data_IF_443021659222
#
_entry.id   IF_443021659222
#
_cell.length_a   1.000
_cell.length_b   1.000
_cell.length_c   1.000
_cell.angle_alpha   90.00
_cell.angle_beta   90.00
_cell.angle_gamma   90.00
#
_symmetry.space_group_name_H-M   'P 1'
#
loop_
_entity.id
_entity.type
_entity.pdbx_description
1 polymer ?
#
# COMPACT_ATOMS: atom_id res chain seq x y z
N UNK A 1 4.92 -5.11 6.53
CA UNK A 1 5.11 -5.57 8.24
C UNK A 1 5.97 -7.37 8.27
N UNK A 2 5.36 -8.26 7.14
CA UNK A 2 6.01 -9.58 7.36
C UNK A 2 7.54 -9.11 7.27
N UNK A 3 7.85 -8.54 5.93
CA UNK A 3 8.86 -8.09 5.34
C UNK A 3 9.58 -7.26 6.70
N UNK A 4 9.46 -6.42 7.71
CA UNK A 4 9.94 -5.48 7.81
C UNK A 4 10.64 -6.28 8.92
N UNK A 5 9.87 -7.33 9.41
CA UNK A 5 10.22 -8.22 10.60
C UNK A 5 11.49 -9.43 9.87
N UNK A 6 10.99 -10.13 8.67
CA UNK A 6 11.77 -10.60 8.26
C UNK A 6 13.74 -9.94 7.58
N UNK A 7 13.59 -8.87 6.92
CA UNK A 7 14.77 -8.46 6.19
C UNK A 7 14.97 -7.31 6.95
N UNK A 8 14.44 -6.27 8.09
CA UNK A 8 15.00 -5.71 9.00
C UNK A 8 15.17 -5.79 10.66
N UNK A 9 14.76 -7.15 11.07
CA UNK A 9 14.51 -7.76 12.58
C UNK A 9 13.95 -6.38 12.92
N UNK A 10 13.09 -5.75 11.77
CA UNK A 10 11.87 -4.87 13.07
C UNK A 10 11.63 -5.58 14.39
N UNK A 11 11.52 -5.46 15.42
CA UNK A 11 10.80 -6.29 16.80
C UNK A 11 9.20 -5.99 16.92
N UNK A 12 8.47 -6.42 16.92
CA UNK A 12 6.99 -5.81 17.15
C UNK A 12 6.70 -6.02 18.56
N UNK A 13 5.87 -5.10 18.90
CA UNK A 13 5.31 -5.28 20.37
C UNK A 13 4.21 -6.12 20.60
N UNK A 14 4.46 -6.84 21.88
CA UNK A 14 2.74 -7.60 22.00
C UNK A 14 1.30 -7.34 21.36
N UNK A 15 1.63 -6.26 21.90
CA UNK A 15 -0.46 -4.92 20.97
C UNK A 15 -0.13 -5.03 19.25
N UNK A 16 1.10 -4.93 18.78
CA UNK A 16 0.97 -4.84 17.65
C UNK A 16 1.07 -6.18 17.05
N UNK A 17 1.58 -7.35 17.20
CA UNK A 17 1.30 -8.66 16.92
C UNK A 17 -0.46 -9.37 17.29
N UNK A 18 -0.75 -8.78 17.96
CA UNK A 18 -2.26 -9.05 18.63
C UNK A 18 -3.24 -8.05 17.49
N UNK A 19 -2.50 -7.15 17.06
CA UNK A 19 -3.17 -6.25 16.23
C UNK A 19 -3.50 -6.97 14.69
N UNK A 20 -2.32 -7.57 14.31
CA UNK A 20 -1.69 -7.95 13.17
C UNK A 20 -2.53 -9.43 13.20
N UNK A 21 -2.72 -9.92 14.25
CA UNK A 21 -3.86 -11.29 14.33
C UNK A 21 -5.16 -11.12 14.43
N UNK A 22 -5.65 -9.71 14.68
CA UNK A 22 -6.85 -9.18 14.31
C UNK A 22 -7.47 -8.91 12.71
N UNK A 23 -6.59 -8.46 12.38
CA UNK A 23 -6.49 -7.94 10.99
C UNK A 23 -6.61 -9.47 9.84
N UNK A 24 -5.37 -10.48 9.96
CA UNK A 24 -5.42 -11.46 9.74
C UNK A 24 -6.83 -11.99 9.91
N UNK A 25 -7.24 -12.48 10.84
CA UNK A 25 -8.72 -12.95 11.09
C UNK A 25 -9.88 -12.75 10.62
N UNK A 26 -9.93 -11.13 10.09
CA UNK A 26 -11.13 -10.19 9.21
C UNK A 26 -10.75 -10.92 7.85
N UNK A 27 -9.14 -10.57 7.28
CA UNK A 27 -9.34 -11.35 6.12
C UNK A 27 -9.60 -13.03 5.56
N UNK A 28 -9.08 -13.66 6.50
CA UNK A 28 -9.44 -15.17 6.62
C UNK A 28 -10.54 -15.30 6.11
N UNK A 29 -11.82 -14.53 7.47
CA UNK A 29 -13.19 -14.81 6.99
C UNK A 29 -13.95 -13.96 5.71
N UNK A 30 -13.30 -13.16 4.92
CA UNK A 30 -13.59 -12.61 3.57
C UNK A 30 -13.14 -13.80 2.89
N UNK A 31 -12.30 -14.13 2.96
CA UNK A 31 -11.41 -15.30 1.55
C UNK A 31 -12.56 -17.07 2.30
N UNK A 32 -12.91 -17.13 3.60
CA UNK A 32 -14.02 -18.29 3.47
C UNK A 32 -15.00 -17.93 2.68
N UNK A 33 -15.61 -16.73 2.91
CA UNK A 33 -16.63 -16.10 2.62
C UNK A 33 -16.82 -16.00 1.28
N UNK A 34 -15.93 -15.59 0.14
CA UNK A 34 -16.15 -15.74 -1.22
C UNK A 34 -15.60 -16.96 -2.13
N UNK A 35 -15.30 -17.49 -1.05
CA UNK A 35 -14.94 -19.06 -1.53
C UNK A 35 -13.44 -19.14 -3.06
N UNK A 36 -13.03 -18.47 -2.74
CA UNK A 36 -11.68 -18.30 -4.04
C UNK A 36 -10.79 -17.30 -3.29
N UNK A 37 -9.18 -17.92 -3.33
CA UNK A 37 -8.49 -17.68 -2.73
C UNK A 37 -8.04 -16.26 -4.23
N UNK A 38 -7.73 -15.40 -3.27
CA UNK A 38 -7.33 -13.94 -4.65
C UNK A 38 -6.04 -13.81 -4.76
N UNK A 39 -5.55 -14.78 -5.39
CA UNK A 39 -4.33 -14.87 -6.59
C UNK A 39 -3.63 -13.83 -6.75
N UNK A 40 -4.40 -13.00 -7.32
CA UNK A 40 -4.14 -11.23 -8.04
C UNK A 40 -3.43 -10.62 -7.04
N UNK A 41 -4.58 -10.33 -5.97
CA UNK A 41 -4.34 -9.12 -4.46
C UNK A 41 -3.10 -10.03 -4.02
N UNK A 42 -2.96 -11.29 -3.46
CA UNK A 42 -1.55 -12.50 -2.72
C UNK A 42 -0.40 -11.45 -3.43
N UNK A 43 -0.44 -11.85 -5.01
CA UNK A 43 0.38 -11.34 -5.80
C UNK A 43 0.83 -9.73 -5.98
N UNK A 44 0.12 -9.25 -5.70
CA UNK A 44 0.36 -7.05 -5.82
C UNK A 44 0.93 -7.31 -4.29
N UNK A 45 0.02 -7.83 -3.20
CA UNK A 45 0.52 -7.41 -2.03
C UNK A 45 1.99 -8.05 -1.76
N UNK A 46 2.52 -9.10 -2.46
CA UNK A 46 4.10 -9.61 -2.12
C UNK A 46 4.86 -8.72 -3.45
N UNK A 47 4.38 -8.44 -4.29
CA UNK A 47 4.96 -7.83 -5.06
C UNK A 47 5.20 -6.12 -4.46
N UNK A 48 4.70 -5.70 -4.14
CA UNK A 48 4.23 -4.03 -3.45
C UNK A 48 5.44 -4.04 -2.36
N UNK A 49 5.22 -5.46 -1.46
CA UNK A 49 5.69 -5.66 0.14
C UNK A 49 7.55 -5.61 -0.49
N UNK A 50 7.81 -6.20 -1.57
CA UNK A 50 9.33 -6.16 -1.88
C UNK A 50 9.38 -5.03 -2.33
N UNK A 51 9.13 -4.16 -3.26
CA UNK A 51 9.18 -3.17 -3.86
C UNK A 51 9.53 -2.06 -2.38
N UNK A 52 8.79 -2.24 -1.33
CA UNK A 52 8.64 -1.45 -0.01
C UNK A 52 9.97 -1.77 0.76
N UNK A 53 10.66 -2.99 0.90
CA UNK A 53 12.27 -3.55 1.19
C UNK A 53 12.72 -3.02 0.09
N UNK A 54 12.83 -3.06 -1.28
CA UNK A 54 14.14 -2.92 -2.01
C UNK A 54 14.21 -1.39 -1.50
N UNK A 55 12.80 0.03 -1.60
CA UNK A 55 13.29 1.31 -1.32
C UNK A 55 13.79 1.39 -0.01
N UNK A 56 14.12 0.87 1.28
CA UNK A 56 13.95 0.76 2.27
C UNK A 56 15.89 0.10 2.76
N UNK A 57 16.51 -0.05 1.53
CA UNK A 57 17.34 -1.13 1.36
C UNK A 57 18.06 -0.05 0.26
N UNK A 58 17.81 1.05 0.04
CA UNK A 58 18.88 1.30 -1.45
C UNK A 58 18.79 2.51 -0.40
N UNK A 59 19.65 3.23 -0.95
CA UNK A 59 20.71 4.32 -0.46
C UNK A 59 20.66 5.58 -1.32
N UNK A 60 19.67 5.33 -2.44
CA UNK A 60 20.11 6.38 -3.30
C UNK A 60 18.84 7.15 -2.68
N UNK A 61 19.10 8.37 -3.51
CA UNK A 61 17.86 9.41 -3.11
C UNK A 61 16.61 9.35 -3.87
N UNK A 62 15.39 8.58 -3.08
CA UNK A 62 13.97 8.34 -4.10
C UNK A 62 13.38 9.19 -4.92
N UNK A 63 13.76 10.31 -5.56
CA UNK A 63 13.57 11.12 -7.09
C UNK A 63 14.24 10.06 -8.09
N UNK A 64 15.37 10.20 -7.98
CA UNK A 64 16.76 9.17 -8.59
C UNK A 64 16.17 8.18 -8.51
N UNK A 65 16.12 7.20 -7.78
CA UNK A 65 15.99 5.96 -7.81
C UNK A 65 14.31 5.82 -8.67
N UNK A 66 13.12 6.45 -8.05
CA UNK A 66 11.80 6.32 -9.71
C UNK A 66 12.34 6.50 -10.56
N UNK A 67 12.85 7.27 -11.12
CA UNK A 67 13.48 8.07 -12.65
C UNK A 67 14.30 6.61 -13.09
N UNK A 68 15.57 6.12 -12.49
CA UNK A 68 15.60 5.06 -13.01
C UNK A 68 15.26 3.80 -13.17
N UNK A 69 13.86 3.33 -11.80
CA UNK A 69 12.70 2.27 -12.58
C UNK A 69 11.99 2.67 -13.67
N UNK A 70 11.66 3.85 -13.90
CA UNK A 70 11.04 3.80 -15.10
C UNK A 70 11.49 4.49 -15.82
N UNK A 71 12.64 4.93 -16.35
CA UNK A 71 13.43 4.79 -17.54
C UNK A 71 13.82 3.43 -18.12
N UNK A 72 14.42 2.28 -16.92
CA UNK A 72 14.50 0.78 -17.18
C UNK A 72 13.15 -0.07 -17.71
N UNK A 73 11.83 0.28 -17.31
CA UNK A 73 10.59 0.09 -17.81
C UNK A 73 9.79 0.72 -19.03
N UNK A 74 10.48 1.99 -19.30
CA UNK A 74 10.12 2.60 -20.77
C UNK A 74 10.08 2.07 -22.20
N UNK A 75 11.81 1.42 -22.39
CA UNK A 75 11.93 0.83 -23.51
C UNK A 75 11.34 -0.63 -23.89
N UNK A 76 10.77 -1.00 -22.48
CA UNK A 76 9.67 -2.15 -22.90
C UNK A 76 8.11 -1.69 -22.95
N UNK A 77 7.88 -0.61 -22.21
CA UNK A 77 6.57 -0.15 -22.67
C UNK A 77 6.34 0.60 -23.76
N UNK A 78 6.97 1.11 -24.55
CA UNK A 78 7.80 1.50 -25.81
C UNK A 78 7.07 0.45 -26.91
N UNK A 79 8.31 -0.62 -26.45
CA UNK A 79 8.29 -1.27 -27.59
C UNK A 79 6.96 -2.27 -27.59
N UNK A 80 6.05 -2.43 -26.25
CA UNK A 80 4.76 -2.59 -26.39
C UNK A 80 3.81 -2.13 -26.75
N UNK A 81 3.85 -0.80 -26.63
CA UNK A 81 2.67 0.15 -27.43
C UNK A 81 3.41 0.34 -29.00
N UNK A 82 4.31 0.13 -29.45
CA UNK A 82 4.74 0.31 -30.92
C UNK A 82 4.33 -0.70 -31.78
N UNK A 83 4.15 -2.31 -30.80
CA UNK A 83 3.63 -3.51 -31.54
C UNK A 83 2.05 -3.61 -31.43
N UNK A 84 1.60 -2.97 -30.17
CA UNK A 84 -0.28 -2.68 -30.73
C UNK A 84 -0.29 -1.48 -31.68
N UNK A 85 0.38 -0.94 -31.79
CA UNK A 85 0.47 0.37 -32.99
C UNK A 85 0.73 -0.57 -34.66
N UNK A 86 1.54 -1.54 -34.28
CA UNK A 86 1.81 -2.20 -35.67
C UNK A 86 0.48 -3.67 -35.79
N UNK A 87 0.43 -3.82 -35.12
CA UNK A 87 -1.06 -4.91 -34.91
C UNK A 87 -2.44 -4.33 -35.37
N UNK A 88 -2.43 -2.82 -35.17
CA UNK A 88 -4.29 -2.38 -35.21
C UNK A 88 -4.96 -2.08 -33.59
N UNK A 89 -4.07 -2.79 -32.66
CA UNK A 89 -4.84 -2.98 -31.83
C UNK A 89 -4.60 -1.41 -31.01
N UNK A 90 -3.96 -0.57 -31.14
CA UNK A 90 -4.05 0.60 -30.49
C UNK A 90 -5.15 1.79 -30.57
N UNK A 91 -5.33 1.89 -29.75
CA UNK A 91 -6.55 2.91 -29.64
C UNK A 91 -6.21 4.63 -30.00
N UNK A 92 -4.71 4.39 -29.76
CA UNK A 92 -4.57 5.91 -29.64
C UNK A 92 -4.51 6.66 -30.78
N UNK A 93 -4.74 8.32 -31.00
CA UNK A 93 -5.14 9.10 -29.92
C UNK A 93 -6.91 8.89 -29.60
N UNK A 94 -6.45 9.25 -28.65
CA UNK A 94 -8.51 8.73 -28.07
C UNK A 94 -8.98 10.70 -28.39
N UNK A 95 -9.92 11.41 -27.46
CA UNK A 95 -10.22 11.80 -27.57
C UNK A 95 -9.32 13.15 -26.43
N UNK A 96 -9.14 14.64 -26.85
CA UNK A 96 -7.96 15.07 -26.29
C UNK A 96 -7.98 15.32 -24.85
N UNK A 97 -9.45 14.80 -23.86
CA UNK A 97 -10.08 15.03 -22.67
C UNK A 97 -9.24 13.68 -22.17
N UNK A 98 -9.58 12.64 -22.84
CA UNK A 98 -9.07 11.19 -22.30
C UNK A 98 -7.58 11.69 -22.50
N UNK A 99 -6.62 11.76 -23.72
CA UNK A 99 -4.81 11.97 -23.52
C UNK A 99 -4.99 12.88 -22.46
N UNK A 100 -5.26 13.91 -22.19
CA UNK A 100 -4.74 14.27 -21.33
C UNK A 100 -4.69 13.87 -19.65
N UNK A 101 -5.82 13.51 -19.27
CA UNK A 101 -6.54 12.28 -18.45
C UNK A 101 -5.13 11.36 -18.13
N UNK A 102 -5.02 10.52 -19.13
CA UNK A 102 -3.92 9.77 -19.39
C UNK A 102 -2.27 9.95 -19.00
N UNK A 103 -2.07 11.27 -19.56
CA UNK A 103 -1.05 11.62 -19.32
C UNK A 103 -0.99 12.05 -17.87
N UNK A 104 -2.03 12.92 -17.31
CA UNK A 104 -1.91 13.31 -15.91
C UNK A 104 -1.90 11.77 -14.61
N UNK A 105 -2.51 10.50 -15.29
CA UNK A 105 -2.54 9.40 -14.61
C UNK A 105 -0.43 9.02 -14.20
N UNK A 106 0.05 9.91 -15.02
CA UNK A 106 1.80 10.21 -15.00
C UNK A 106 1.77 10.50 -13.15
N UNK A 107 1.39 11.50 -13.18
CA UNK A 107 1.85 12.84 -12.12
C UNK A 107 0.63 11.86 -10.82
N UNK A 108 0.47 11.31 -10.93
CA UNK A 108 -1.07 11.08 -9.72
C UNK A 108 -0.29 9.36 -9.28
N UNK A 109 0.39 9.13 -10.08
CA UNK A 109 1.17 7.67 -9.81
C UNK A 109 2.19 8.32 -8.68
N UNK A 110 3.17 8.69 -10.18
CA UNK A 110 4.16 8.96 -9.73
C UNK A 110 4.44 10.14 -8.26
N UNK A 111 3.59 11.00 -7.86
CA UNK A 111 3.86 11.26 -6.58
C UNK A 111 3.58 10.62 -5.39
N UNK A 112 2.73 10.09 -5.08
CA UNK A 112 2.38 9.16 -4.14
C UNK A 112 3.67 8.08 -4.23
N UNK A 113 3.83 7.48 -5.42
CA UNK A 113 5.68 6.80 -4.68
C UNK A 113 6.72 7.58 -4.47
N UNK A 114 6.82 8.44 -5.24
CA UNK A 114 7.77 9.43 -4.93
C UNK A 114 7.74 9.29 -2.94
N UNK A 115 6.75 9.65 -2.35
CA UNK A 115 5.97 10.10 -1.10
C UNK A 115 6.42 8.62 -0.48
N UNK A 116 6.11 8.03 -0.88
CA UNK A 116 5.81 6.36 -0.28
C UNK A 116 7.39 5.79 0.15
N UNK A 117 8.38 6.12 -1.32
CA UNK A 117 9.99 5.97 -1.03
C UNK A 117 10.59 6.47 -0.14
N UNK A 118 10.45 8.01 0.04
CA UNK A 118 10.76 9.01 1.10
C UNK A 118 10.44 8.41 2.74
N UNK A 119 8.91 7.84 3.11
CA UNK A 119 8.87 6.93 4.38
C UNK A 119 9.61 5.56 4.20
N UNK A 120 9.53 5.18 3.22
CA UNK A 120 10.15 3.92 3.06
C UNK A 120 11.67 3.80 3.86
N UNK A 121 12.77 4.91 3.21
CA UNK A 121 14.18 5.02 3.41
C UNK A 121 13.94 5.71 5.22
N UNK A 122 13.15 6.26 6.04
CA UNK A 122 12.66 7.14 7.26
C UNK A 122 12.38 6.28 8.42
N UNK A 123 11.37 5.35 8.09
CA UNK A 123 10.38 4.76 9.61
C UNK A 123 10.75 3.60 8.80
N UNK A 124 10.09 2.68 9.94
CA UNK A 124 9.80 1.01 9.74
C UNK A 124 8.77 1.06 9.22
N UNK A 125 9.51 -0.14 8.25
CA UNK A 125 8.65 -0.84 7.01
C UNK A 125 7.33 -1.17 7.87
N UNK A 126 6.86 -1.88 9.18
CA UNK A 126 6.02 -2.49 9.35
C UNK A 126 4.77 -0.65 9.94
N UNK A 127 5.34 0.22 10.43
CA UNK A 127 4.51 1.12 10.36
C UNK A 127 3.91 1.89 9.21
N UNK A 128 4.35 1.41 8.06
CA UNK A 128 4.50 2.12 6.78
C UNK A 128 2.90 1.44 6.55
N UNK A 129 3.41 0.09 6.30
CA UNK A 129 2.44 -1.30 5.94
C UNK A 129 0.81 -0.79 6.80
N UNK A 130 0.86 -0.50 7.67
CA UNK A 130 -0.05 0.23 8.64
C UNK A 130 -0.75 1.60 8.55
N UNK A 131 0.25 2.30 8.25
CA UNK A 131 -0.58 4.13 7.39
C UNK A 131 -1.57 3.26 5.94
N UNK A 132 -0.90 2.38 5.85
CA UNK A 132 -1.37 2.01 4.27
C UNK A 132 -3.15 1.32 4.20
N UNK A 133 -3.24 1.07 5.63
CA UNK A 133 -4.99 1.12 5.76
C UNK A 133 -5.68 2.36 5.91
N UNK A 134 -5.56 3.06 5.72
CA UNK A 134 -6.17 4.28 5.31
C UNK A 134 -6.82 4.00 3.49
N UNK A 135 -5.68 3.71 2.76
CA UNK A 135 -6.06 3.56 1.48
C UNK A 135 -7.57 2.65 1.21
N UNK A 136 -7.51 1.50 2.10
CA UNK A 136 -9.10 0.31 1.91
C UNK A 136 -9.91 1.22 2.60
N UNK A 137 -9.84 1.69 3.42
CA UNK A 137 -10.96 2.76 4.25
C UNK A 137 -11.47 3.68 3.48
N UNK A 138 -10.82 4.58 3.15
CA UNK A 138 -11.03 5.08 2.08
C UNK A 138 -11.72 4.49 0.89
N UNK A 139 -11.22 3.68 0.09
CA UNK A 139 -11.85 3.00 -0.58
C UNK A 139 -13.34 2.40 -0.34
N UNK A 140 -13.46 1.66 0.91
CA UNK A 140 -14.55 1.30 1.42
C UNK A 140 -15.76 2.68 1.82
N UNK A 141 -15.51 3.88 2.25
CA UNK A 141 -16.07 4.89 2.53
C UNK A 141 -16.69 5.33 0.87
N UNK A 142 -15.50 5.52 0.24
CA UNK A 142 -15.81 5.98 -1.58
C UNK A 142 -16.71 5.03 -1.57
N UNK A 143 -16.44 3.60 -2.08
CA UNK A 143 -17.95 2.56 -2.23
C UNK A 143 -18.72 2.35 -2.02
N UNK A 144 -19.07 2.75 -0.59
CA UNK A 144 -20.30 3.18 0.32
C UNK A 144 -21.33 4.51 0.40
N UNK A 145 -20.37 5.47 0.32
CA UNK A 145 -21.38 6.55 0.36
C UNK A 145 -21.60 7.53 -0.97
N UNK A 146 -20.06 7.16 -1.90
CA UNK A 146 -20.50 7.71 -3.22
C UNK A 146 -21.19 6.69 -4.20
N UNK A 147 -20.35 5.56 -4.11
CA UNK A 147 -21.51 4.52 -5.36
C UNK A 147 -22.43 4.09 -5.02
N UNK A 148 -22.89 4.22 -3.78
CA UNK A 148 -24.39 3.65 -2.90
C UNK A 148 -23.62 1.97 -3.27
N UNK A 149 -22.76 0.92 -3.17
CA UNK A 149 -22.51 -0.32 -3.34
C UNK A 149 -22.70 -0.76 -1.92
N UNK A 150 -23.77 -2.10 -2.23
CA UNK A 150 -24.72 -2.68 -1.03
C UNK A 150 -23.47 -3.56 -0.22
N UNK A 151 -23.82 -3.15 0.89
CA UNK A 151 -22.93 -3.79 2.12
C UNK A 151 -23.38 -4.86 2.73
N UNK A 152 -22.33 -5.75 2.39
CA UNK A 152 -23.09 -7.30 3.04
C UNK A 152 -22.74 -7.24 5.01
N UNK A 153 -23.10 -8.02 5.41
CA UNK A 153 -22.30 -8.43 6.68
C UNK A 153 -21.19 -8.52 6.84
N UNK A 154 -20.69 -9.78 6.02
CA UNK A 154 -19.13 -10.21 6.22
C UNK A 154 -18.17 -9.28 5.46
N UNK A 155 -19.00 -7.84 4.75
CA UNK A 155 -17.46 -6.68 4.37
C UNK A 155 -17.58 -5.74 5.74
N UNK A 156 -18.75 -5.59 6.55
CA UNK A 156 -18.47 -5.07 7.60
C UNK A 156 -17.93 -5.74 8.66
N UNK A 157 -17.93 -6.80 8.80
CA UNK A 157 -17.21 -7.33 10.19
C UNK A 157 -15.60 -7.38 9.60
N UNK A 158 -15.55 -7.76 8.25
CA UNK A 158 -13.83 -7.59 8.28
C UNK A 158 -13.24 -5.95 8.15
N UNK A 159 -14.15 -5.08 8.13
CA UNK A 159 -13.59 -3.72 8.44
C UNK A 159 -13.26 -3.43 9.56
N UNK A 160 -14.57 -3.65 10.69
CA UNK A 160 -14.54 -3.67 11.27
C UNK A 160 -13.33 -4.30 12.67
N UNK A 161 -12.95 -5.59 12.20
CA UNK A 161 -11.61 -6.55 12.56
C UNK A 161 -10.44 -5.37 12.39
N UNK A 162 -10.42 -4.95 10.60
CA UNK A 162 -9.24 -3.93 10.24
C UNK A 162 -9.32 -2.85 11.68
N UNK A 163 -10.06 -2.00 11.11
CA UNK A 163 -10.80 -0.70 12.35
C UNK A 163 -9.61 -0.90 13.69
N UNK A 164 -10.46 -2.44 14.23
CA UNK A 164 -10.38 -2.56 15.55
C UNK A 164 -8.48 -2.75 15.72
N UNK A 165 -8.11 -3.41 14.98
CA UNK A 165 -6.20 -3.73 14.92
C UNK A 165 -5.97 -1.95 14.62
N UNK A 166 -6.44 -1.19 14.09
CA UNK A 166 -5.86 -0.17 13.81
C UNK A 166 -5.65 0.61 15.11
N UNK A 167 -7.08 1.08 15.50
CA UNK A 167 -7.16 1.25 17.19
C UNK A 167 -6.23 0.77 18.25
N UNK A 168 -5.85 -0.60 18.02
CA UNK A 168 -5.12 -1.59 18.93
C UNK A 168 -3.62 -1.19 18.59
N UNK A 169 -2.91 -0.75 17.44
CA UNK A 169 -1.80 -0.44 17.11
C UNK A 169 -1.44 0.83 17.18
N UNK A 170 -2.72 1.86 16.68
CA UNK A 170 -2.17 3.34 17.24
C UNK A 170 -1.99 3.84 18.44
N UNK A 171 -2.92 3.33 19.71
CA UNK A 171 -2.93 3.60 20.75
C UNK A 171 -1.46 2.89 21.60
N UNK A 172 -1.35 1.47 21.12
CA UNK A 172 0.58 1.12 22.01
C UNK A 172 1.90 1.93 21.31
N UNK A 173 1.29 2.42 19.72
CA UNK A 173 2.24 3.47 19.38
C UNK A 173 2.47 4.93 20.11
N UNK A 174 1.47 5.45 20.24
CA UNK A 174 1.19 6.90 21.13
C UNK A 174 1.84 6.63 22.46
N UNK A 175 1.10 5.37 23.16
CA UNK A 175 1.54 5.01 24.53
C UNK A 175 2.96 5.55 24.57
N UNK A 176 3.57 4.92 24.04
CA UNK A 176 5.04 3.77 23.80
C UNK A 176 6.20 5.53 23.79
N UNK A 177 5.52 6.19 22.31
CA UNK A 177 5.78 7.32 22.52
C UNK A 177 6.13 8.64 22.87
N UNK A 178 4.97 8.66 24.10
CA UNK A 178 4.69 9.47 25.44
C UNK A 178 5.72 9.00 26.49
N UNK A 179 6.04 7.58 26.71
CA UNK A 179 6.64 7.14 27.75
C UNK A 179 7.79 7.79 27.43
N UNK A 180 8.43 7.10 26.31
CA UNK A 180 9.49 7.69 25.84
C UNK A 180 10.10 8.93 26.05
N UNK A 181 9.18 9.84 25.65
CA UNK A 181 9.67 11.33 25.88
C UNK A 181 9.45 12.07 27.43
N UNK A 182 8.63 11.52 27.76
CA UNK A 182 8.66 11.81 29.51
C UNK A 182 9.85 11.08 30.00
N UNK A 183 10.69 10.28 29.73
CA UNK A 183 12.00 9.23 30.36
C UNK A 183 13.25 10.27 29.68
N UNK A 184 12.56 11.14 28.64
CA UNK A 184 14.01 12.21 28.27
C UNK A 184 14.41 14.10 28.99
N UNK A 185 12.67 14.17 29.40
CA UNK A 185 12.80 15.14 29.86
C UNK A 185 12.86 14.86 31.69
N UNK A 186 13.29 13.37 32.04
CA UNK A 186 13.66 13.50 33.42
C UNK A 186 14.95 13.11 34.08
N UNK A 187 15.58 13.24 32.17
CA UNK A 187 17.54 13.11 32.28
C UNK A 187 18.42 14.60 32.20
#
# INVERSE_FOLDING_TARGET
MFFGMLFFGEKLRRAQRIAIAIAAAGVCIQIITIREIPLVSLGLALSFGLYGVLKKAVSIEPSVALLIETLSAAPAALAYLCWLQHTGAANFPYSLTTDLLLAGTGVMTSVPLLLFAYAAQRIKLTTIGFIQYVSPTMTFLIGTFIYNEPLSIHRIITFACIWSALAVYSADTVVCAGRERRRLEDI
#
